data_IF_575620883363
#
_entry.id   IF_575620883363
#
_cell.length_a   1.000
_cell.length_b   1.000
_cell.length_c   1.000
_cell.angle_alpha   90.00
_cell.angle_beta   90.00
_cell.angle_gamma   90.00
#
_symmetry.space_group_name_H-M   'P 1'
#
loop_
_entity.id
_entity.type
_entity.pdbx_description
1 polymer ?
#
# COMPACT_ATOMS: atom_id res chain seq x y z
N UNK A 1 36.18 -9.58 -2.82
CA UNK A 1 36.70 -7.83 -2.37
C UNK A 1 35.10 -8.07 -1.85
N UNK A 2 35.50 -7.74 -0.76
CA UNK A 2 33.84 -7.73 0.07
C UNK A 2 33.18 -6.08 -0.07
N UNK A 3 32.08 -5.73 -0.41
CA UNK A 3 31.27 -4.57 -1.24
C UNK A 3 30.77 -4.13 -0.39
N UNK A 4 30.58 -3.28 0.85
CA UNK A 4 30.38 -2.80 2.02
C UNK A 4 28.82 -2.10 1.66
N UNK A 5 27.19 -2.74 1.24
CA UNK A 5 26.17 -2.18 1.08
C UNK A 5 25.96 -1.20 2.05
N UNK A 6 25.73 0.07 1.96
CA UNK A 6 26.13 1.40 2.97
C UNK A 6 24.06 1.28 2.81
N UNK A 7 23.41 1.31 4.00
CA UNK A 7 21.98 1.22 3.81
C UNK A 7 21.83 2.94 4.01
N UNK A 8 20.83 3.80 3.33
CA UNK A 8 20.94 4.80 4.12
C UNK A 8 20.07 5.11 5.06
N UNK A 9 20.26 6.05 6.19
CA UNK A 9 19.54 6.61 7.23
C UNK A 9 18.34 6.42 7.06
N UNK A 10 17.37 5.47 8.16
CA UNK A 10 16.13 5.62 7.95
C UNK A 10 15.36 4.67 7.40
N UNK A 11 16.08 3.90 6.37
CA UNK A 11 15.96 2.79 5.93
C UNK A 11 14.85 1.79 6.58
N UNK A 12 15.07 1.84 7.91
CA UNK A 12 14.28 0.65 8.93
C UNK A 12 12.89 1.16 9.55
N UNK A 13 12.17 2.44 8.81
CA UNK A 13 11.34 2.94 9.01
C UNK A 13 10.60 2.25 7.36
N UNK A 14 10.91 2.37 6.51
CA UNK A 14 10.86 1.47 5.08
C UNK A 14 10.15 0.35 5.92
N UNK A 15 11.17 -0.67 6.16
CA UNK A 15 10.82 -2.12 6.16
C UNK A 15 9.90 -2.17 6.93
N UNK A 16 9.77 -1.42 8.12
CA UNK A 16 8.32 -1.40 8.69
C UNK A 16 7.20 -1.04 8.27
N UNK A 17 6.56 -0.02 7.40
CA UNK A 17 5.92 0.21 6.89
C UNK A 17 5.24 -0.59 5.42
N UNK A 18 6.69 -1.00 4.97
CA UNK A 18 6.21 -2.60 4.24
C UNK A 18 5.67 -3.63 5.06
N UNK A 19 6.39 -3.42 5.92
CA UNK A 19 5.92 -5.02 6.91
C UNK A 19 4.39 -4.60 7.27
N UNK A 20 3.69 -2.96 7.42
CA UNK A 20 2.34 -3.03 8.02
C UNK A 20 1.45 -3.62 6.84
N UNK A 21 1.58 -3.27 5.68
CA UNK A 21 0.88 -3.84 4.77
C UNK A 21 0.03 -5.15 4.73
N UNK A 22 1.13 -6.14 5.28
CA UNK A 22 1.08 -7.61 5.79
C UNK A 22 0.09 -7.97 6.69
N UNK A 23 -0.13 -6.76 7.58
CA UNK A 23 -1.10 -6.60 8.46
C UNK A 23 -2.37 -6.26 8.02
N UNK A 24 -2.15 -5.18 6.99
CA UNK A 24 -3.72 -5.04 6.62
C UNK A 24 -4.09 -6.03 5.56
N UNK A 25 -3.33 -6.44 5.09
CA UNK A 25 -4.14 -7.67 4.45
C UNK A 25 -4.41 -8.79 4.70
N UNK A 26 -3.95 -9.13 5.86
CA UNK A 26 -3.92 -10.32 7.06
C UNK A 26 -5.59 -10.18 7.59
N UNK A 27 -5.80 -8.62 7.95
CA UNK A 27 -7.27 -8.10 8.83
C UNK A 27 -7.99 -8.42 6.98
N UNK A 28 -7.76 -8.03 5.99
CA UNK A 28 -8.64 -7.90 4.87
C UNK A 28 -9.13 -9.27 4.66
N UNK A 29 -7.97 -10.37 4.88
CA UNK A 29 -8.31 -11.47 4.48
C UNK A 29 -9.08 -12.35 5.55
N UNK A 30 -9.23 -11.80 7.08
CA UNK A 30 -10.03 -12.33 7.86
C UNK A 30 -11.63 -12.11 7.92
N UNK A 31 -11.32 -10.71 7.53
CA UNK A 31 -12.93 -9.99 6.88
C UNK A 31 -13.11 -10.50 5.69
N UNK A 32 -12.95 -10.94 4.88
CA UNK A 32 -13.51 -11.47 3.60
C UNK A 32 -13.48 -12.95 3.94
N UNK A 33 -13.00 -13.73 5.16
CA UNK A 33 -13.02 -14.92 5.07
C UNK A 33 -14.31 -15.19 5.46
N UNK A 34 -14.70 -14.11 7.05
CA UNK A 34 -16.18 -14.50 7.52
C UNK A 34 -16.84 -14.01 6.47
N UNK A 35 -16.82 -13.22 6.20
CA UNK A 35 -18.24 -12.75 4.85
C UNK A 35 -18.56 -14.09 4.17
N UNK A 36 -17.22 -14.95 3.57
CA UNK A 36 -17.76 -15.71 2.72
C UNK A 36 -18.53 -16.52 3.35
N UNK A 37 -17.74 -17.29 4.70
CA UNK A 37 -18.89 -18.14 5.51
C UNK A 37 -19.72 -18.06 5.34
N UNK A 38 -20.29 -16.82 5.75
CA UNK A 38 -21.70 -15.94 6.22
C UNK A 38 -22.21 -15.88 5.37
N UNK A 39 -21.78 -16.14 3.90
CA UNK A 39 -22.96 -15.78 2.31
C UNK A 39 -23.00 -17.33 2.11
N UNK A 40 -22.27 -18.48 2.60
CA UNK A 40 -22.24 -19.70 2.06
C UNK A 40 -21.68 -19.98 0.74
N UNK A 41 -20.28 -19.14 0.89
CA UNK A 41 -19.84 -19.57 -0.65
C UNK A 41 -18.40 -20.80 -0.47
N UNK A 42 -19.03 -21.14 -1.40
CA UNK A 42 -18.31 -23.03 -0.67
C UNK A 42 -16.49 -22.74 -2.25
N UNK A 43 -16.08 -23.40 -1.67
CA UNK A 43 -14.99 -23.29 -2.52
C UNK A 43 -14.65 -24.17 -3.50
N UNK A 44 -14.30 -24.16 -4.65
CA UNK A 44 -13.24 -23.23 -5.16
C UNK A 44 -13.83 -22.00 -6.06
N UNK A 45 -14.74 -21.18 -5.98
CA UNK A 45 -15.55 -19.95 -6.18
C UNK A 45 -14.07 -18.71 -5.89
N UNK A 46 -13.50 -18.62 -6.92
CA UNK A 46 -12.10 -17.47 -6.56
C UNK A 46 -12.54 -16.04 -6.60
N UNK A 47 -14.00 -15.65 -7.02
CA UNK A 47 -14.12 -14.43 -7.44
C UNK A 47 -15.74 -14.27 -6.88
N UNK A 48 -15.76 -13.40 -6.08
CA UNK A 48 -17.19 -12.73 -5.32
C UNK A 48 -17.56 -11.51 -6.61
N UNK A 49 -18.33 -10.99 -6.88
CA UNK A 49 -18.59 -9.99 -8.03
C UNK A 49 -17.92 -8.66 -7.74
N UNK A 50 -17.22 -8.33 -6.27
CA UNK A 50 -16.50 -7.33 -6.04
C UNK A 50 -15.13 -7.80 -6.15
N UNK A 51 -14.24 -6.90 -6.91
CA UNK A 51 -13.14 -7.13 -7.70
C UNK A 51 -12.28 -6.59 -6.06
N UNK A 52 -10.89 -7.06 -5.79
CA UNK A 52 -10.20 -7.58 -4.59
C UNK A 52 -8.77 -6.13 -4.76
N UNK A 53 -10.14 -4.53 -4.51
CA UNK A 53 -9.30 -3.50 -4.65
C UNK A 53 -7.50 -3.37 -4.20
N UNK A 54 -7.31 -3.87 -3.25
CA UNK A 54 -6.43 -3.41 -2.30
C UNK A 54 -5.00 -4.23 -2.95
N UNK A 55 -5.31 -5.91 -3.48
CA UNK A 55 -4.01 -6.22 -4.27
C UNK A 55 -4.13 -5.84 -5.63
N UNK A 56 -4.81 -4.67 -6.51
CA UNK A 56 -4.91 -4.41 -7.74
C UNK A 56 -3.40 -3.00 -6.80
N UNK A 57 -3.50 -2.52 -5.78
CA UNK A 57 -2.86 -1.26 -5.62
C UNK A 57 -1.27 -1.56 -5.02
N UNK A 58 -1.15 -3.12 -4.17
CA UNK A 58 0.10 -3.32 -3.89
C UNK A 58 1.28 -3.04 -4.76
N UNK A 59 1.30 -3.62 -6.06
CA UNK A 59 2.46 -3.85 -7.04
C UNK A 59 2.66 -2.04 -6.42
N UNK A 60 2.01 -1.07 -7.06
CA UNK A 60 2.19 0.28 -7.41
C UNK A 60 2.66 0.85 -6.12
N UNK A 61 2.35 0.59 -5.08
CA UNK A 61 2.74 0.99 -3.66
C UNK A 61 3.97 0.41 -3.10
N UNK A 62 4.32 -0.90 -3.84
CA UNK A 62 5.49 -1.37 -3.50
C UNK A 62 7.12 -0.92 -3.85
N UNK A 63 6.35 -0.39 -5.17
CA UNK A 63 7.75 -0.14 -6.58
C UNK A 63 7.91 1.24 -5.82
N UNK A 64 6.97 1.99 -5.89
CA UNK A 64 6.72 3.64 -5.59
C UNK A 64 7.83 3.79 -4.40
N UNK A 65 7.17 3.15 -3.16
CA UNK A 65 7.91 3.45 -1.76
C UNK A 65 9.48 2.89 -1.94
N UNK A 66 9.59 1.92 -2.94
CA UNK A 66 11.48 1.25 -2.67
C UNK A 66 11.85 2.52 -3.64
N UNK A 67 11.28 2.67 -4.59
CA UNK A 67 11.48 3.87 -5.30
C UNK A 67 12.59 4.87 -4.91
N UNK A 68 11.36 5.96 -3.91
CA UNK A 68 11.42 7.43 -2.73
C UNK A 68 12.16 7.03 -2.07
N UNK A 69 12.60 5.63 -1.06
CA UNK A 69 12.94 5.41 -0.45
C UNK A 69 14.75 5.81 -0.59
N UNK A 70 14.99 5.27 -1.97
CA UNK A 70 16.23 5.74 -2.44
C UNK A 70 17.03 7.21 -2.32
N UNK A 71 16.05 8.29 -2.10
CA UNK A 71 16.66 9.67 -1.85
C UNK A 71 15.52 10.14 -0.51
N UNK A 72 13.89 9.60 -0.48
CA UNK A 72 13.41 10.26 0.58
C UNK A 72 13.38 9.39 1.65
N UNK A 73 13.71 8.14 2.64
CA UNK A 73 13.16 6.97 2.75
C UNK A 73 12.20 7.53 4.12
N UNK A 74 12.32 8.73 5.01
CA UNK A 74 11.55 8.67 6.00
C UNK A 74 10.51 9.34 5.26
N UNK A 75 9.59 10.21 4.15
CA UNK A 75 8.81 10.14 3.33
C UNK A 75 8.47 9.16 2.64
N UNK A 76 8.98 8.39 2.08
CA UNK A 76 8.66 6.89 1.75
C UNK A 76 7.69 6.08 3.01
N UNK A 77 8.31 6.11 3.86
CA UNK A 77 7.90 5.15 5.25
C UNK A 77 6.58 5.82 5.43
N UNK A 78 6.61 7.05 5.94
CA UNK A 78 5.37 7.92 6.55
C UNK A 78 4.01 7.87 5.52
N UNK A 79 4.62 8.06 3.71
CA UNK A 79 3.50 8.03 3.06
C UNK A 79 2.84 6.36 2.65
N UNK A 80 3.68 5.31 2.83
CA UNK A 80 3.54 3.85 2.76
C UNK A 80 2.49 3.33 3.92
N UNK A 81 3.00 4.43 5.32
CA UNK A 81 2.12 3.45 6.76
C UNK A 81 1.03 4.39 6.31
N UNK A 82 0.70 5.54 6.00
CA UNK A 82 -0.52 6.33 5.66
C UNK A 82 -1.30 5.99 4.84
N UNK A 83 -0.86 5.34 4.04
CA UNK A 83 -1.27 4.58 2.55
C UNK A 83 -1.73 3.35 3.32
N UNK A 84 -1.43 2.79 4.03
CA UNK A 84 -1.92 1.73 4.78
C UNK A 84 -2.80 1.48 5.72
N UNK A 85 -3.01 3.04 6.07
CA UNK A 85 -3.97 3.08 7.44
C UNK A 85 -5.49 3.59 6.67
N UNK A 86 -5.19 4.44 5.51
CA UNK A 86 -6.16 4.94 4.97
C UNK A 86 -7.14 3.56 4.32
N UNK A 87 -6.40 2.64 3.68
CA UNK A 87 -6.76 1.15 3.56
C UNK A 87 -7.69 0.72 4.48
N UNK A 88 -7.28 0.39 5.37
CA UNK A 88 -8.44 0.03 6.52
C UNK A 88 -10.00 0.76 6.79
N UNK A 89 -9.43 2.49 6.76
CA UNK A 89 -10.91 3.01 6.53
C UNK A 89 -11.66 3.08 5.08
N UNK A 90 -10.96 2.92 4.17
CA UNK A 90 -11.52 2.12 2.86
C UNK A 90 -12.19 0.89 3.16
N UNK A 91 -11.54 0.11 3.53
CA UNK A 91 -12.20 -1.17 3.30
C UNK A 91 -13.45 -1.53 4.48
N UNK A 92 -13.08 -0.82 5.66
CA UNK A 92 -14.41 -0.36 6.55
C UNK A 92 -15.73 0.19 5.79
N UNK A 93 -15.50 1.62 4.94
CA UNK A 93 -16.48 1.50 4.28
C UNK A 93 -16.77 0.95 2.90
N UNK A 94 -15.90 0.09 2.39
CA UNK A 94 -16.14 -0.57 1.21
C UNK A 94 -17.13 -1.90 1.76
N UNK A 95 -17.81 -2.36 2.79
CA UNK A 95 -18.08 -3.71 3.54
C UNK A 95 -19.50 -3.23 3.73
N UNK A 96 -19.58 -1.61 3.70
CA UNK A 96 -21.09 -1.22 3.82
C UNK A 96 -22.07 -1.78 2.26
N UNK A 97 -21.05 -1.81 1.50
CA UNK A 97 -21.93 -2.29 -0.32
C UNK A 97 -22.31 -0.87 -0.53
N UNK A 98 -22.68 0.57 -0.47
CA UNK A 98 -22.54 1.50 -0.65
C UNK A 98 -21.27 2.41 -1.14
N UNK A 99 -21.20 2.82 -2.39
CA UNK A 99 -20.32 3.53 -3.02
C UNK A 99 -20.02 4.64 -2.22
N UNK A 100 -20.82 5.57 -1.99
CA UNK A 100 -20.68 6.95 -0.99
C UNK A 100 -20.02 6.62 0.11
N UNK A 101 -19.41 5.57 1.06
CA UNK A 101 -19.36 5.16 2.02
C UNK A 101 -17.75 4.86 1.99
N UNK A 102 -17.38 4.46 1.31
CA UNK A 102 -16.04 3.96 1.27
C UNK A 102 -15.10 5.14 1.24
N UNK A 103 -14.71 6.50 1.39
CA UNK A 103 -14.00 7.55 1.17
C UNK A 103 -15.01 8.26 2.37
N UNK A 104 -15.72 8.23 3.39
CA UNK A 104 -16.40 8.84 4.30
C UNK A 104 -15.44 9.58 5.74
N UNK A 105 -14.80 8.01 5.78
CA UNK A 105 -14.36 7.74 7.12
C UNK A 105 -12.30 8.20 7.02
N UNK A 106 -12.83 9.13 5.89
CA UNK A 106 -10.88 9.25 5.11
C UNK A 106 -10.31 8.46 4.51
N UNK A 107 -10.82 6.99 4.35
CA UNK A 107 -10.83 6.60 3.21
C UNK A 107 -9.81 7.10 2.28
N UNK A 108 -10.33 8.16 1.30
CA UNK A 108 -9.93 8.80 0.60
C UNK A 108 -8.36 9.33 0.43
N UNK A 109 -7.73 9.17 1.74
CA UNK A 109 -6.28 9.57 1.93
C UNK A 109 -5.55 8.75 1.64
N UNK A 110 -5.80 7.68 0.90
CA UNK A 110 -4.80 7.32 0.22
C UNK A 110 -4.21 7.45 -1.16
N UNK A 111 -5.45 8.03 -1.61
CA UNK A 111 -4.85 8.50 -2.82
C UNK A 111 -3.88 9.66 -2.72
N UNK A 112 -3.68 10.58 -1.99
CA UNK A 112 -3.04 11.46 -1.53
C UNK A 112 -1.50 11.20 -1.16
N UNK A 113 -1.41 9.72 -0.62
CA UNK A 113 -0.31 8.91 -0.09
C UNK A 113 0.38 8.66 -1.47
N UNK A 114 -0.56 7.89 -2.47
CA UNK A 114 0.16 7.51 -3.70
C UNK A 114 0.56 8.64 -4.57
N UNK A 115 -0.17 9.62 -4.74
CA UNK A 115 0.55 10.54 -5.36
C UNK A 115 1.92 11.11 -4.65
N UNK A 116 2.01 11.62 -3.34
CA UNK A 116 2.89 11.78 -2.37
C UNK A 116 4.35 10.56 -3.20
N UNK A 117 3.79 9.26 -3.33
CA UNK A 117 5.11 8.06 -3.43
C UNK A 117 5.40 8.29 -4.76
N UNK A 118 4.34 8.43 -5.90
CA UNK A 118 4.50 8.28 -6.96
C UNK A 118 5.05 10.15 -7.23
N UNK A 119 5.32 11.00 -7.16
CA UNK A 119 6.05 11.95 -7.45
C UNK A 119 7.73 11.91 -6.78
N UNK A 120 7.27 11.30 -5.42
CA UNK A 120 8.77 11.33 -5.03
C UNK A 120 9.85 9.95 -5.61
N UNK A 121 9.05 9.25 -6.24
CA UNK A 121 9.26 8.12 -6.84
C UNK A 121 9.93 8.28 -8.81
N UNK A 122 9.52 9.02 -9.28
CA UNK A 122 9.45 9.99 -10.33
C UNK A 122 10.94 10.89 -10.58
N UNK A 123 10.73 11.79 -9.16
CA UNK A 123 11.56 12.60 -8.99
C UNK A 123 12.84 11.79 -8.28
N UNK A 124 12.86 10.97 -7.98
CA UNK A 124 14.33 10.18 -7.53
C UNK A 124 14.94 9.33 -8.64
N UNK A 125 13.65 8.67 -9.64
CA UNK A 125 14.34 7.74 -11.03
C UNK A 125 14.98 9.05 -12.00
N UNK A 126 14.44 10.08 -12.14
CA UNK A 126 14.68 10.61 -13.25
C UNK A 126 16.23 11.67 -12.55
N UNK A 127 16.34 12.21 -10.99
CA UNK A 127 17.82 12.51 -11.02
C UNK A 127 18.52 11.25 -10.34
N UNK A 128 18.40 10.21 -10.92
CA UNK A 128 19.14 9.23 -10.67
C UNK A 128 19.60 8.69 -12.68
N UNK A 129 18.77 8.90 -13.28
CA UNK A 129 18.99 8.83 -14.71
C UNK A 129 19.74 9.95 -15.03
N UNK A 130 19.84 11.29 -14.58
CA UNK A 130 20.58 12.33 -15.08
C UNK A 130 21.53 12.39 -14.12
N UNK A 131 21.99 11.89 -13.24
CA UNK A 131 23.68 11.75 -12.62
C UNK A 131 24.17 10.90 -13.25
N UNK A 132 23.38 9.30 -13.78
CA UNK A 132 24.33 8.73 -14.61
C UNK A 132 24.55 8.40 -16.00
N UNK A 133 23.83 9.86 -16.66
CA UNK A 133 24.24 10.45 -17.86
C UNK A 133 25.37 11.63 -18.70
#
# INVERSE_FOLDING_TARGET
>A
MSSVIVIPQGFSYVAGALLSTVFLLAGQSHVVSNHRKAAGIKYPQPYAEQRENTLENLPIIYITTLVAALKFPKVAATACALWSFARMLYTKGYISGDPAQRNKQGGGLHHLATLVLLGTSLYTAGSLMLAGA
#
